data_IF_000353814343
#
_entry.id   IF_000353814343
#
_cell.length_a   1.000
_cell.length_b   1.000
_cell.length_c   1.000
_cell.angle_alpha   90.00
_cell.angle_beta   90.00
_cell.angle_gamma   90.00
#
_symmetry.space_group_name_H-M   'P 1'
#
loop_
_entity.id
_entity.type
_entity.pdbx_description
1 polymer ?
#
# COMPACT_ATOMS: atom_id res chain seq x y z
N UNK A 1 -3.80 -19.82 18.02
CA UNK A 1 -4.43 -19.19 16.94
C UNK A 1 -4.79 -17.48 17.04
N UNK A 2 -5.95 -17.13 18.17
CA UNK A 2 -5.86 -15.96 18.31
C UNK A 2 -5.05 -14.72 18.60
N UNK A 3 -3.74 -14.65 18.77
CA UNK A 3 -3.04 -14.42 19.15
C UNK A 3 -2.58 -13.58 18.02
N UNK A 4 -1.93 -14.44 17.07
CA UNK A 4 -1.72 -14.13 15.60
C UNK A 4 -2.12 -13.49 14.97
N UNK A 5 -3.27 -13.66 15.14
CA UNK A 5 -4.42 -12.56 14.18
C UNK A 5 -4.45 -11.12 14.82
N UNK A 6 -4.78 -11.04 16.20
CA UNK A 6 -4.20 -9.93 16.73
C UNK A 6 -3.50 -8.52 16.43
N UNK A 7 -2.59 -9.36 16.54
CA UNK A 7 -1.23 -8.91 16.24
C UNK A 7 -1.19 -8.33 14.44
N UNK A 8 -1.73 -9.53 13.51
CA UNK A 8 -2.04 -8.69 12.25
C UNK A 8 -2.92 -7.66 12.29
N UNK A 9 -4.07 -7.25 12.91
CA UNK A 9 -4.74 -6.70 12.94
C UNK A 9 -4.22 -5.00 13.46
N UNK A 10 -3.35 -5.33 14.60
CA UNK A 10 -2.73 -3.91 15.04
C UNK A 10 -1.93 -3.90 14.12
N UNK A 11 -0.95 -4.70 13.38
CA UNK A 11 -0.28 -4.20 12.65
C UNK A 11 -0.59 -2.99 11.26
N UNK A 12 -1.92 -3.66 10.77
CA UNK A 12 -2.72 -2.93 9.62
C UNK A 12 -2.87 -1.94 10.45
N UNK A 13 -3.63 -1.69 11.88
CA UNK A 13 -4.09 -0.27 12.06
C UNK A 13 -2.74 0.56 11.87
N UNK A 14 -1.68 0.22 12.60
CA UNK A 14 -0.45 1.01 12.84
C UNK A 14 -0.04 1.82 11.30
N UNK A 15 -0.42 0.70 10.66
CA UNK A 15 0.00 1.00 8.92
C UNK A 15 -0.64 2.48 8.54
N UNK A 16 -2.62 2.08 8.72
CA UNK A 16 -3.20 3.30 8.72
C UNK A 16 -2.76 4.12 9.32
N UNK A 17 -2.57 4.20 10.80
CA UNK A 17 -2.32 5.35 11.22
C UNK A 17 -0.71 6.17 10.50
N UNK A 18 0.64 5.73 10.23
CA UNK A 18 1.57 6.03 9.56
C UNK A 18 1.15 6.67 8.62
N UNK A 19 0.51 6.32 7.57
CA UNK A 19 0.16 6.53 6.27
C UNK A 19 -0.94 7.75 6.39
N UNK A 20 -1.88 8.03 7.30
CA UNK A 20 -2.57 9.08 7.69
C UNK A 20 -1.65 10.60 8.23
N UNK A 21 -0.48 10.24 9.13
CA UNK A 21 1.02 11.33 9.38
C UNK A 21 1.86 11.31 8.46
N UNK A 22 1.68 10.85 7.03
CA UNK A 22 2.25 11.41 5.82
C UNK A 22 3.85 10.35 6.31
N UNK A 23 3.57 9.66 6.75
CA UNK A 23 5.00 8.12 6.86
C UNK A 23 4.93 7.26 6.02
N UNK A 24 4.72 7.02 4.81
CA UNK A 24 4.40 6.27 3.88
C UNK A 24 5.17 4.58 4.57
N UNK A 25 6.60 5.17 4.62
CA UNK A 25 8.11 4.45 4.66
C UNK A 25 7.42 3.32 6.07
N UNK A 26 6.95 4.10 7.08
CA UNK A 26 6.65 3.62 7.93
C UNK A 26 5.77 2.39 8.10
N UNK A 27 4.40 3.00 7.27
CA UNK A 27 3.19 2.27 6.96
C UNK A 27 3.73 1.48 6.55
N UNK A 28 4.30 1.22 4.99
CA UNK A 28 4.39 0.08 4.39
C UNK A 28 4.91 -1.21 5.16
N UNK A 29 6.08 -0.84 5.76
CA UNK A 29 6.80 -1.84 6.79
C UNK A 29 5.83 -2.56 7.71
N UNK A 30 4.42 -1.55 8.29
CA UNK A 30 3.26 -2.18 9.37
C UNK A 30 2.25 -3.15 7.98
N UNK A 31 2.37 -2.80 7.05
CA UNK A 31 1.54 -3.41 5.83
C UNK A 31 2.25 -4.48 5.39
N UNK A 32 3.07 -5.04 5.03
CA UNK A 32 3.84 -5.95 5.09
C UNK A 32 3.96 -7.18 5.88
N UNK A 33 3.94 -6.50 7.42
CA UNK A 33 4.15 -7.37 8.68
C UNK A 33 2.83 -7.96 8.71
N UNK A 34 1.34 -6.98 8.74
CA UNK A 34 0.26 -7.64 8.17
C UNK A 34 0.22 -8.38 7.59
N UNK A 35 0.35 -8.25 6.27
CA UNK A 35 0.12 -9.74 5.32
C UNK A 35 0.55 -10.58 5.73
N UNK A 36 1.74 -10.92 6.58
CA UNK A 36 2.73 -12.18 6.56
C UNK A 36 1.75 -12.75 7.47
N UNK A 37 0.43 -12.62 8.09
CA UNK A 37 0.12 -12.92 9.52
C UNK A 37 -1.37 -13.71 9.12
N UNK A 38 -1.39 -14.70 9.48
CA UNK A 38 -3.11 -15.45 9.06
C UNK A 38 -4.35 -14.31 9.05
N UNK A 39 -5.41 -14.52 9.28
CA UNK A 39 -6.27 -14.16 9.66
C UNK A 39 -6.73 -12.51 9.76
N UNK A 40 -5.83 -11.65 8.41
CA UNK A 40 -6.20 -10.17 7.94
C UNK A 40 -7.13 -10.44 6.42
N UNK A 41 -7.66 -9.21 6.77
CA UNK A 41 -8.24 -8.78 5.39
C UNK A 41 -6.90 -8.80 4.35
N UNK A 42 -6.83 -9.66 3.46
CA UNK A 42 -5.51 -9.40 2.65
C UNK A 42 -5.92 -8.45 1.79
N UNK A 43 -6.72 -8.31 1.11
CA UNK A 43 -6.64 -7.68 -0.16
C UNK A 43 -6.39 -6.46 0.45
N UNK A 44 -7.45 -6.05 1.67
CA UNK A 44 -7.41 -4.57 2.60
C UNK A 44 -5.77 -4.27 2.64
N UNK A 45 -5.43 -4.99 2.97
CA UNK A 45 -3.85 -5.01 3.41
C UNK A 45 -2.99 -4.53 2.49
N UNK A 46 -3.28 -5.23 1.38
CA UNK A 46 -2.07 -5.46 -0.19
C UNK A 46 -2.73 -3.96 -0.72
N UNK A 47 -3.67 -3.59 -0.62
CA UNK A 47 -4.34 -2.31 -1.81
C UNK A 47 -3.35 -1.51 -0.75
N UNK A 48 -3.62 -1.04 0.31
CA UNK A 48 -3.14 -0.09 1.68
C UNK A 48 -1.50 -0.41 1.60
N UNK A 49 -0.92 -1.21 1.41
CA UNK A 49 0.56 -1.58 1.44
C UNK A 49 0.81 -1.10 -0.24
N UNK A 50 0.10 -1.18 -1.64
CA UNK A 50 0.27 -0.41 -3.03
C UNK A 50 0.35 0.97 -2.49
N UNK A 51 -0.95 1.52 -1.71
CA UNK A 51 -0.87 2.81 -2.04
C UNK A 51 0.07 3.65 -1.10
N UNK A 52 1.07 2.67 0.34
CA UNK A 52 1.74 3.18 0.53
C UNK A 52 3.35 3.31 -0.28
N UNK A 53 3.53 2.52 -1.08
CA UNK A 53 4.43 2.19 -1.86
C UNK A 53 4.51 3.54 -3.33
N UNK A 54 3.45 3.89 -3.49
CA UNK A 54 2.83 5.02 -4.31
C UNK A 54 3.11 6.39 -4.01
N UNK A 55 2.75 6.14 -2.83
CA UNK A 55 2.86 7.73 -1.98
C UNK A 55 4.75 7.85 -1.45
N UNK A 56 5.67 6.88 -1.42
CA UNK A 56 6.79 6.98 -1.43
C UNK A 56 7.52 7.13 -3.30
N UNK A 57 6.89 7.08 -4.24
CA UNK A 57 7.40 6.98 -5.71
C UNK A 57 7.87 5.65 -6.14
N UNK A 58 7.48 4.38 -5.72
CA UNK A 58 7.85 3.16 -5.88
C UNK A 58 6.57 2.68 -6.46
N UNK A 59 6.63 3.21 -7.75
CA UNK A 59 5.47 3.13 -8.46
C UNK A 59 5.77 1.59 -9.46
N UNK A 60 6.32 0.94 -9.72
CA UNK A 60 6.86 -0.68 -9.91
C UNK A 60 6.37 -1.39 -8.96
N UNK A 61 6.96 -0.99 -8.06
CA UNK A 61 6.57 -2.14 -6.52
C UNK A 61 5.44 -1.70 -6.71
N UNK A 62 4.57 -1.01 -6.05
CA UNK A 62 3.37 -0.44 -6.37
C UNK A 62 2.51 -1.39 -7.08
N UNK A 63 2.79 -1.44 -8.35
CA UNK A 63 1.95 -2.41 -9.46
C UNK A 63 2.16 -3.65 -8.98
N UNK A 64 3.17 -4.33 -8.61
CA UNK A 64 3.73 -5.46 -8.51
C UNK A 64 2.75 -5.72 -7.05
N UNK A 65 2.12 -5.32 -6.28
CA UNK A 65 1.69 -5.26 -5.37
C UNK A 65 -0.31 -5.33 -5.34
N UNK A 66 -0.50 -4.45 -6.23
CA UNK A 66 -1.62 -4.46 -6.66
C UNK A 66 -2.19 -5.42 -7.71
N UNK A 67 -1.46 -5.86 -8.07
CA UNK A 67 -1.45 -7.55 -9.08
C UNK A 67 -1.93 -8.57 -8.14
N UNK A 68 -1.63 -8.30 -6.60
CA UNK A 68 -1.78 -9.51 -6.06
C UNK A 68 -3.09 -9.53 -5.25
N UNK A 69 -3.90 -8.18 -5.52
CA UNK A 69 -5.56 -7.97 -4.65
C UNK A 69 -5.98 -8.77 -4.94
N UNK A 70 -6.94 -9.61 -4.70
CA UNK A 70 -8.10 -10.15 -4.93
C UNK A 70 -9.65 -10.02 -4.26
N UNK A 71 -10.35 -10.45 -4.94
CA UNK A 71 -11.50 -10.15 -4.14
C UNK A 71 -12.46 -8.84 -4.45
N UNK A 72 -13.27 -8.77 -3.37
CA UNK A 72 -13.89 -7.24 -3.45
C UNK A 72 -13.57 -6.01 -3.33
N UNK A 73 -11.73 -6.28 -3.64
CA UNK A 73 -10.54 -5.05 -3.24
C UNK A 73 -10.25 -4.79 -4.96
N UNK A 74 -10.50 -5.70 -5.64
CA UNK A 74 -9.41 -6.14 -7.43
C UNK A 74 -10.26 -4.41 -8.20
N UNK A 75 -11.49 -4.19 -8.36
CA UNK A 75 -11.46 -3.24 -8.84
C UNK A 75 -10.89 -2.17 -8.36
N UNK A 76 -10.55 -1.73 -6.77
CA UNK A 76 -9.57 -0.11 -6.08
C UNK A 76 -8.48 -0.67 -7.09
N UNK A 77 -8.08 -2.01 -6.69
CA UNK A 77 -6.17 -1.60 -6.93
C UNK A 77 -6.03 -1.58 -8.39
N UNK A 78 -6.66 -2.09 -9.02
CA UNK A 78 -6.73 -1.64 -10.30
C UNK A 78 -6.73 0.02 -11.19
N UNK A 79 -7.50 0.47 -10.45
CA UNK A 79 -7.47 1.90 -10.75
C UNK A 79 -6.36 2.43 -10.12
N UNK A 80 -5.41 1.77 -8.88
CA UNK A 80 -4.41 2.53 -8.32
C UNK A 80 -2.90 2.11 -9.13
N UNK A 81 -3.28 0.56 -10.17
CA UNK A 81 -2.10 0.17 -10.82
C UNK A 81 -2.20 1.19 -11.99
N UNK A 82 -3.72 1.48 -12.66
CA UNK A 82 -3.10 2.43 -13.53
C UNK A 82 -2.60 4.03 -13.29
N UNK A 83 -3.19 4.69 -11.79
CA UNK A 83 -2.37 5.89 -11.35
C UNK A 83 -0.96 5.53 -10.92
N UNK A 84 -0.77 4.46 -10.54
CA UNK A 84 0.88 4.33 -10.55
C UNK A 84 1.25 4.49 -11.80
N UNK A 85 0.72 3.27 -13.09
CA UNK A 85 1.54 3.21 -13.91
C UNK A 85 1.74 5.11 -15.08
N UNK A 86 0.90 5.66 -15.28
CA UNK A 86 0.44 7.27 -15.33
C UNK A 86 1.93 8.41 -14.00
N UNK A 87 1.59 7.72 -13.28
CA UNK A 87 2.91 8.71 -12.20
C UNK A 87 4.56 8.16 -12.78
N UNK A 88 4.59 6.76 -13.10
CA UNK A 88 5.73 5.93 -13.45
C UNK A 88 6.40 7.00 -14.81
N UNK A 89 5.51 6.79 -15.83
CA UNK A 89 5.59 8.00 -16.74
C UNK A 89 5.92 9.30 -16.76
N UNK A 90 5.34 9.84 -16.06
CA UNK A 90 5.16 11.44 -15.64
C UNK A 90 6.76 11.53 -15.39
N UNK A 91 7.47 13.01 -16.26
CA UNK A 91 8.27 13.76 -16.41
C UNK A 91 8.41 14.18 -15.26
N UNK A 92 9.33 14.55 -14.26
CA UNK A 92 9.61 15.26 -12.54
C UNK A 92 8.89 16.15 -13.17
N UNK A 93 8.02 17.03 -12.64
CA UNK A 93 7.86 18.40 -12.25
C UNK A 93 8.78 19.19 -12.64
N UNK A 94 9.31 19.87 -13.84
CA UNK A 94 10.49 21.04 -13.92
C UNK A 94 9.80 21.86 -13.04
N UNK A 95 11.04 22.18 -11.84
CA UNK A 95 10.70 23.22 -11.06
C UNK A 95 10.88 24.61 -11.97
N UNK A 96 9.68 25.00 -11.74
CA UNK A 96 10.10 26.53 -12.81
C UNK A 96 10.09 27.60 -10.94
N UNK A 97 11.19 27.89 -10.68
CA UNK A 97 11.67 28.77 -9.72
C UNK A 97 11.50 29.87 -11.39
N UNK A 98 10.48 30.98 -10.49
CA UNK A 98 10.53 32.46 -11.13
C UNK A 98 11.35 33.15 -10.16
#
# INVERSE_FOLDING_TARGET
ARGASANATLAKAAGDAFLSYENPVTAEAMYQIAASKPGVDMGRALTRLGIAQADQGKYAEAQATFAKVTGVRKPIAALWTIYAAQRAKAPAPASTAG
#
